data_IF_004796845289
#
_entry.id   IF_004796845289
#
_cell.length_a   1.000
_cell.length_b   1.000
_cell.length_c   1.000
_cell.angle_alpha   90.00
_cell.angle_beta   90.00
_cell.angle_gamma   90.00
#
_symmetry.space_group_name_H-M   'P 1'
#
loop_
_entity.id
_entity.type
_entity.pdbx_description
1 polymer ?
#
# COMPACT_ATOMS: atom_id res chain seq x y z
N UNK A 1 23.76 23.57 30.27
CA UNK A 1 23.46 22.05 30.08
C UNK A 1 22.86 21.57 28.99
N UNK A 2 23.28 20.98 28.00
CA UNK A 2 23.02 20.62 26.38
C UNK A 2 22.12 19.34 26.61
N UNK A 3 20.62 19.79 26.57
CA UNK A 3 20.09 17.94 26.21
C UNK A 3 20.20 17.14 25.10
N UNK A 4 21.23 16.32 25.30
CA UNK A 4 21.18 15.54 24.05
C UNK A 4 19.77 14.75 23.66
N UNK A 5 19.01 15.58 23.02
CA UNK A 5 17.53 14.46 22.48
C UNK A 5 17.92 14.36 20.98
N UNK A 6 17.98 12.80 20.76
CA UNK A 6 17.66 12.27 19.34
C UNK A 6 16.28 12.16 18.76
N UNK A 7 15.69 12.60 17.98
CA UNK A 7 14.82 13.01 17.02
C UNK A 7 14.45 11.99 16.04
N UNK A 8 13.82 10.46 15.95
CA UNK A 8 13.42 9.94 14.76
C UNK A 8 12.33 10.74 14.47
N UNK A 9 12.38 11.24 12.96
CA UNK A 9 11.04 12.07 12.50
C UNK A 9 10.66 11.38 10.97
N UNK A 10 9.50 11.45 10.56
CA UNK A 10 9.42 11.24 9.13
C UNK A 10 9.76 12.72 8.30
N UNK A 11 10.52 13.19 7.63
CA UNK A 11 10.78 14.53 6.98
C UNK A 11 9.80 15.06 6.07
N UNK A 12 8.93 13.83 5.42
CA UNK A 12 7.62 14.40 4.32
C UNK A 12 6.52 14.70 5.19
N UNK A 13 5.94 13.89 6.20
CA UNK A 13 4.70 14.16 6.64
C UNK A 13 4.87 14.93 8.26
N UNK A 14 6.47 14.88 8.96
CA UNK A 14 6.66 15.67 9.69
C UNK A 14 6.29 14.72 11.11
N UNK A 15 5.87 13.61 10.94
CA UNK A 15 5.46 12.32 12.27
C UNK A 15 6.55 12.24 13.04
N UNK A 16 6.59 12.20 14.05
CA UNK A 16 7.60 12.12 15.06
C UNK A 16 7.60 10.54 15.65
N UNK A 17 8.39 9.58 15.74
CA UNK A 17 8.22 7.97 15.76
C UNK A 17 8.89 7.71 17.48
N UNK A 18 9.83 8.54 17.67
CA UNK A 18 10.53 8.20 18.32
C UNK A 18 11.45 9.43 18.98
N UNK A 19 11.47 10.08 20.01
CA UNK A 19 12.41 11.02 21.26
C UNK A 19 13.05 10.14 22.63
N UNK A 20 14.42 10.17 21.97
CA UNK A 20 15.21 9.47 22.89
C UNK A 20 16.27 10.63 23.81
N UNK A 21 16.54 10.72 25.31
CA UNK A 21 16.56 11.14 25.94
C UNK A 21 17.88 10.65 26.08
N UNK A 22 19.48 11.11 25.62
CA UNK A 22 20.86 10.84 25.99
C UNK A 22 21.09 10.79 27.41
N UNK A 23 20.46 11.76 27.72
CA UNK A 23 21.03 12.27 29.20
C UNK A 23 20.40 11.54 30.10
N UNK A 24 19.45 10.58 30.50
CA UNK A 24 18.86 9.64 31.10
C UNK A 24 19.54 8.46 31.01
N UNK A 25 20.58 7.78 30.48
CA UNK A 25 20.90 6.53 30.12
C UNK A 25 22.50 6.75 31.41
N UNK A 26 22.29 6.24 32.58
CA UNK A 26 22.82 5.91 33.44
C UNK A 26 21.93 5.03 34.60
N UNK A 27 21.41 3.81 34.10
CA UNK A 27 21.98 2.98 35.07
C UNK A 27 21.52 1.47 34.28
N UNK A 28 22.55 0.67 34.41
CA UNK A 28 22.25 -1.20 34.67
C UNK A 28 22.47 -1.84 32.67
N UNK A 29 23.62 -1.72 32.61
CA UNK A 29 24.29 -3.07 31.35
C UNK A 29 23.67 -4.91 31.90
N UNK A 30 22.57 -4.85 31.40
CA UNK A 30 22.69 -6.56 31.44
C UNK A 30 22.53 -7.34 29.69
N UNK A 31 23.44 -8.18 29.76
CA UNK A 31 23.37 -8.88 28.60
C UNK A 31 22.46 -9.35 28.34
N UNK A 32 21.76 -9.41 26.99
CA UNK A 32 20.81 -10.83 26.27
C UNK A 32 20.81 -10.43 25.04
N UNK A 33 21.45 -11.05 23.87
CA UNK A 33 21.52 -11.04 22.81
C UNK A 33 20.12 -12.39 22.74
N UNK A 34 18.95 -11.68 22.88
CA UNK A 34 17.51 -12.47 22.34
C UNK A 34 17.80 -11.68 21.12
N UNK A 35 18.44 -12.68 19.75
CA UNK A 35 17.95 -12.74 18.38
C UNK A 35 16.42 -12.61 18.93
N UNK A 36 15.50 -11.56 18.80
CA UNK A 36 14.21 -11.50 18.14
C UNK A 36 14.01 -11.70 17.05
N UNK A 37 12.75 -12.75 17.25
CA UNK A 37 12.71 -13.22 16.18
C UNK A 37 12.15 -12.38 15.11
N UNK A 38 13.12 -12.15 14.12
CA UNK A 38 12.57 -11.19 12.51
C UNK A 38 10.97 -11.61 12.88
N UNK A 39 10.09 -10.75 13.16
CA UNK A 39 9.08 -10.86 12.96
C UNK A 39 8.31 -11.40 11.79
N UNK A 40 7.96 -12.18 11.37
CA UNK A 40 7.92 -13.32 10.68
C UNK A 40 6.56 -11.81 10.51
N UNK A 41 5.94 -11.21 9.86
CA UNK A 41 5.20 -10.53 9.18
C UNK A 41 4.00 -11.57 8.86
N UNK A 42 3.48 -12.19 9.45
CA UNK A 42 2.22 -13.22 8.88
C UNK A 42 0.75 -12.77 9.02
N UNK A 43 1.12 -11.87 7.55
CA UNK A 43 0.15 -11.38 7.04
C UNK A 43 -0.47 -12.97 6.32
N UNK A 44 -1.69 -13.00 6.36
CA UNK A 44 -1.97 -14.25 5.63
C UNK A 44 -2.02 -13.96 3.96
N UNK A 45 -1.81 -12.70 3.56
CA UNK A 45 -1.30 -12.27 2.42
C UNK A 45 -0.01 -12.41 1.83
N UNK A 46 0.08 -12.95 0.39
CA UNK A 46 1.57 -13.11 -0.07
C UNK A 46 2.06 -11.36 0.14
N UNK A 47 3.71 -11.49 -0.59
CA UNK A 47 4.10 -10.37 -1.37
C UNK A 47 3.30 -9.58 -2.11
N UNK A 48 2.18 -10.12 -2.84
CA UNK A 48 1.50 -9.38 -3.53
C UNK A 48 0.42 -8.92 -3.42
N UNK A 49 -0.02 -8.95 -2.01
CA UNK A 49 -1.39 -9.05 -1.02
C UNK A 49 -2.11 -9.62 -1.82
N UNK A 50 -1.73 -10.62 -1.63
CA UNK A 50 -3.03 -11.57 -2.14
C UNK A 50 -3.00 -12.69 -0.98
N UNK A 51 -4.25 -13.72 -0.83
CA UNK A 51 -4.42 -14.72 0.21
C UNK A 51 -5.13 -15.63 -0.73
N UNK A 52 -4.93 -16.84 -0.76
CA UNK A 52 -5.53 -18.43 -1.16
C UNK A 52 -6.77 -18.94 -0.22
N UNK A 53 -7.78 -18.79 -0.75
CA UNK A 53 -8.78 -19.14 -0.11
C UNK A 53 -9.63 -20.56 -0.28
N UNK A 54 -8.93 -21.59 -1.32
CA UNK A 54 -8.60 -23.09 -1.64
C UNK A 54 -9.44 -22.77 -3.20
N UNK A 55 -10.56 -21.23 -3.53
CA UNK A 55 -10.92 -21.89 -4.98
C UNK A 55 -9.66 -20.41 -5.77
N UNK A 56 -9.41 -20.14 -5.15
CA UNK A 56 -8.39 -18.90 -6.18
C UNK A 56 -7.16 -18.06 -5.31
N UNK A 57 -6.82 -17.42 -5.60
CA UNK A 57 -5.93 -15.94 -5.45
C UNK A 57 -6.76 -14.79 -5.07
N UNK A 58 -7.29 -14.18 -3.62
CA UNK A 58 -7.49 -13.23 -3.26
C UNK A 58 -6.61 -11.97 -2.96
N UNK A 59 -6.83 -10.61 -3.15
CA UNK A 59 -6.54 -9.63 -2.76
C UNK A 59 -6.50 -9.17 -1.24
N UNK A 60 -5.61 -8.68 -0.54
CA UNK A 60 -5.99 -8.09 0.56
C UNK A 60 -7.40 -6.88 0.46
N UNK A 61 -8.29 -7.05 1.24
CA UNK A 61 -9.62 -6.27 1.48
C UNK A 61 -9.29 -4.42 1.77
N UNK A 62 -8.36 -3.77 0.93
CA UNK A 62 -8.27 -2.31 1.04
C UNK A 62 -7.54 -1.79 -0.35
N UNK A 63 -8.01 -2.74 -1.18
CA UNK A 63 -6.83 -2.30 -2.88
C UNK A 63 -7.73 -2.40 -3.69
N UNK A 64 -8.48 -1.20 -3.88
CA UNK A 64 -9.72 -0.72 -4.88
C UNK A 64 -9.64 0.35 -5.07
N UNK A 65 -9.32 1.11 -5.54
CA UNK A 65 -9.33 2.84 -6.29
C UNK A 65 -10.61 2.96 -6.19
N UNK A 66 -11.55 2.24 -8.05
CA UNK A 66 -12.64 2.83 -7.98
C UNK A 66 -13.00 1.25 -8.82
N UNK A 67 -14.34 1.56 -9.36
CA UNK A 67 -14.64 0.26 -9.56
C UNK A 67 -16.32 1.09 -10.26
N UNK A 68 -16.12 0.72 -11.43
CA UNK A 68 -17.10 1.52 -12.96
C UNK A 68 -17.63 0.51 -13.41
N UNK A 69 -19.02 0.63 -14.57
CA UNK A 69 -19.48 -0.55 -15.56
C UNK A 69 -20.12 0.58 -16.36
N UNK A 70 -19.30 0.19 -17.70
CA UNK A 70 -19.91 0.86 -18.77
C UNK A 70 -19.54 0.13 -19.99
N UNK A 71 -20.74 0.10 -20.90
CA UNK A 71 -20.94 -0.50 -22.02
C UNK A 71 -20.88 -2.40 -21.85
N UNK A 72 -21.61 -2.83 -20.55
CA UNK A 72 -21.56 -3.93 -19.97
C UNK A 72 -19.96 -4.52 -19.44
N UNK A 73 -19.32 -3.48 -19.58
CA UNK A 73 -17.62 -3.77 -19.17
C UNK A 73 -17.66 -3.15 -17.91
N UNK A 74 -16.66 -4.06 -16.57
CA UNK A 74 -16.24 -3.81 -15.60
C UNK A 74 -15.12 -3.80 -15.66
N UNK A 75 -15.04 -1.94 -15.07
CA UNK A 75 -13.39 -1.27 -15.06
C UNK A 75 -12.96 -1.44 -13.57
N UNK A 76 -11.83 -1.99 -13.25
CA UNK A 76 -11.20 -1.65 -11.86
C UNK A 76 -9.82 -1.15 -11.53
N UNK A 77 -9.73 -0.31 -11.05
CA UNK A 77 -8.53 0.37 -10.87
C UNK A 77 -8.23 0.16 -9.32
N UNK A 78 -6.74 -0.70 -9.00
CA UNK A 78 -6.26 -0.84 -8.03
C UNK A 78 -4.99 -0.32 -7.97
N UNK A 79 -4.93 0.10 -5.92
CA UNK A 79 -3.34 0.61 -6.11
C UNK A 79 -2.13 0.63 -6.48
N UNK A 80 -1.27 1.32 -6.22
CA UNK A 80 -0.40 0.86 -7.00
C UNK A 80 0.26 -0.14 -6.18
N UNK A 81 1.07 -1.32 -7.37
CA UNK A 81 1.75 -2.62 -6.73
C UNK A 81 3.10 -2.13 -6.13
N UNK A 82 4.07 -3.08 -5.63
CA UNK A 82 5.41 -3.59 -5.55
C UNK A 82 6.29 -3.22 -6.53
N UNK A 83 6.16 -3.34 -7.98
CA UNK A 83 6.73 -2.70 -8.91
C UNK A 83 6.07 -1.21 -9.21
N UNK A 84 5.40 -0.75 -8.64
CA UNK A 84 4.96 0.78 -8.64
C UNK A 84 4.50 0.88 -9.93
N UNK A 85 3.58 0.17 -10.56
CA UNK A 85 2.21 0.34 -11.25
C UNK A 85 1.14 -0.04 -10.76
N UNK A 86 0.21 0.22 -11.49
CA UNK A 86 -1.26 0.11 -11.26
C UNK A 86 -1.99 -0.78 -11.89
N UNK A 87 -2.48 -1.51 -10.91
CA UNK A 87 -3.19 -2.83 -12.02
C UNK A 87 -4.77 -2.77 -12.27
N UNK A 88 -4.62 -2.62 -13.83
CA UNK A 88 -6.15 -2.47 -14.11
C UNK A 88 -6.97 -3.39 -14.57
N UNK A 89 -8.32 -4.03 -14.56
CA UNK A 89 -8.82 -5.00 -14.76
C UNK A 89 -9.62 -4.29 -15.60
N UNK A 90 -9.95 -4.81 -17.11
CA UNK A 90 -11.42 -4.94 -17.51
C UNK A 90 -11.76 -6.15 -18.19
N UNK A 91 -12.96 -6.54 -17.85
CA UNK A 91 -14.22 -7.64 -17.70
C UNK A 91 -14.99 -7.33 -18.19
N UNK A 92 -15.44 -8.32 -18.82
CA UNK A 92 -17.09 -8.17 -19.15
C UNK A 92 -17.72 -8.58 -17.88
N UNK A 93 -19.22 -7.65 -17.94
CA UNK A 93 -19.73 -8.58 -16.57
C UNK A 93 -20.65 -9.77 -16.40
N UNK A 94 -20.53 -10.36 -17.88
CA UNK A 94 -21.07 -11.79 -17.81
C UNK A 94 -20.26 -12.83 -17.58
N UNK A 95 -18.48 -12.38 -16.93
CA UNK A 95 -17.39 -13.13 -16.78
C UNK A 95 -16.69 -13.27 -18.59
N UNK A 96 -17.38 -13.74 -19.60
CA UNK A 96 -16.68 -14.37 -20.73
C UNK A 96 -15.32 -14.18 -20.93
N UNK A 97 -15.10 -12.66 -20.75
CA UNK A 97 -13.27 -12.52 -20.52
C UNK A 97 -12.83 -11.40 -19.95
N UNK A 98 -11.75 -11.35 -19.53
CA UNK A 98 -11.10 -9.94 -19.02
C UNK A 98 -9.32 -10.01 -19.24
N UNK A 99 -8.92 -9.09 -19.05
CA UNK A 99 -7.45 -8.51 -18.54
C UNK A 99 -7.27 -7.88 -18.22
N UNK A 100 -6.01 -7.81 -17.61
CA UNK A 100 -5.66 -7.31 -16.51
C UNK A 100 -4.15 -6.37 -17.11
N UNK A 101 -4.04 -5.14 -17.08
CA UNK A 101 -3.52 -4.09 -17.26
C UNK A 101 -2.32 -3.74 -16.23
N UNK A 102 -1.47 -3.23 -16.56
CA UNK A 102 -0.21 -2.69 -15.60
C UNK A 102 0.30 -1.34 -16.13
N UNK A 103 -0.60 -0.07 -15.34
CA UNK A 103 -0.52 1.23 -15.86
C UNK A 103 0.16 2.17 -15.15
N UNK A 104 1.22 2.96 -15.97
CA UNK A 104 1.87 3.55 -15.05
C UNK A 104 1.03 4.53 -14.09
N UNK A 105 2.02 5.63 -13.36
CA UNK A 105 1.04 6.66 -12.64
C UNK A 105 0.39 7.84 -13.32
N UNK A 106 0.89 7.89 -14.48
CA UNK A 106 0.19 9.24 -15.24
C UNK A 106 -1.24 8.42 -16.53
N UNK A 107 -1.30 7.02 -16.50
CA UNK A 107 -2.10 6.34 -17.56
C UNK A 107 -3.15 5.96 -16.21
N UNK A 108 -2.58 5.83 -15.36
CA UNK A 108 -3.92 5.79 -14.10
C UNK A 108 -4.47 6.94 -13.46
N UNK A 109 -3.89 7.91 -13.66
CA UNK A 109 -4.47 9.33 -13.17
C UNK A 109 -5.51 9.88 -14.60
N UNK A 110 -5.34 9.71 -15.76
CA UNK A 110 -5.60 9.75 -17.08
C UNK A 110 -7.20 8.99 -17.01
N UNK A 111 -6.99 8.05 -17.38
CA UNK A 111 -7.63 6.81 -16.83
C UNK A 111 -9.02 7.22 -15.64
N UNK A 112 -8.44 7.80 -14.84
CA UNK A 112 -9.24 7.80 -13.58
C UNK A 112 -9.88 9.21 -13.88
N UNK A 113 -9.23 10.45 -14.85
CA UNK A 113 -10.36 11.23 -14.82
C UNK A 113 -11.46 11.11 -16.22
N UNK A 114 -11.08 9.95 -16.77
CA UNK A 114 -12.06 10.02 -18.06
C UNK A 114 -13.04 9.09 -17.71
N UNK A 115 -12.97 8.43 -17.04
CA UNK A 115 -14.18 7.74 -15.79
C UNK A 115 -15.16 8.51 -14.72
N UNK A 116 -13.92 9.80 -14.34
CA UNK A 116 -14.72 10.56 -13.44
C UNK A 116 -14.21 11.96 -13.54
N UNK A 117 -14.82 12.24 -14.59
CA UNK A 117 -14.56 13.61 -15.18
C UNK A 117 -14.69 15.18 -14.39
N UNK A 118 -15.53 14.75 -13.35
CA UNK A 118 -15.67 15.69 -12.15
C UNK A 118 -14.22 16.02 -11.29
N UNK A 119 -13.47 14.96 -11.32
CA UNK A 119 -12.58 15.02 -10.26
C UNK A 119 -11.15 16.16 -11.27
N UNK A 120 -11.10 16.45 -12.46
CA UNK A 120 -10.46 17.18 -13.49
C UNK A 120 -10.41 18.65 -12.16
N UNK A 121 -11.40 19.07 -11.88
CA UNK A 121 -11.29 20.45 -10.42
C UNK A 121 -10.50 20.63 -9.96
N UNK A 122 -10.09 19.27 -9.24
CA UNK A 122 -8.91 18.85 -8.30
C UNK A 122 -7.60 18.61 -8.91
N UNK A 123 -7.18 18.50 -10.09
CA UNK A 123 -5.67 18.38 -10.66
C UNK A 123 -5.22 19.36 -10.98
#
# INVERSE_FOLDING_TARGET
MSNNIEIIMNLDTLEIFEVIDLDEEKEAAVTDTEELPEEVKTSPYDDLGRVWLGNGYYYKPFSLLWRTEKDDVIHELNPKNKHGTYPYHKRARDGTWGHIYQLTQEEALWLTLEFNPELMSYV
#
